data_IF_617039234429
#
_entry.id   IF_617039234429
#
_cell.length_a   1.000
_cell.length_b   1.000
_cell.length_c   1.000
_cell.angle_alpha   90.00
_cell.angle_beta   90.00
_cell.angle_gamma   90.00
#
_symmetry.space_group_name_H-M   'P 1'
#
loop_
_entity.id
_entity.type
_entity.pdbx_description
1 polymer ?
#
# COMPACT_ATOMS: atom_id res chain seq x y z
N UNK A 1 13.41 -0.50 -35.60
CA UNK A 1 12.70 -0.29 -34.64
C UNK A 1 11.43 -1.72 -34.71
N UNK A 2 12.48 -2.96 -33.97
CA UNK A 2 11.85 -4.17 -33.91
C UNK A 2 10.95 -3.84 -32.39
N UNK A 3 9.52 -3.39 -32.78
CA UNK A 3 8.88 -3.79 -31.50
C UNK A 3 8.59 -5.05 -31.07
N UNK A 4 8.55 -5.36 -29.18
CA UNK A 4 8.46 -6.44 -28.51
C UNK A 4 7.32 -7.23 -28.79
N UNK A 5 6.19 -6.87 -29.13
CA UNK A 5 5.06 -7.19 -29.09
C UNK A 5 5.43 -8.50 -30.94
N UNK A 6 5.53 -8.17 -31.71
CA UNK A 6 5.96 -8.45 -33.07
C UNK A 6 6.89 -9.77 -32.98
N UNK A 7 7.60 -9.62 -31.89
CA UNK A 7 9.07 -10.91 -31.77
C UNK A 7 7.94 -11.79 -30.62
N UNK A 8 7.39 -11.34 -29.63
CA UNK A 8 6.68 -12.21 -29.38
C UNK A 8 5.54 -12.86 -29.81
N UNK A 9 4.50 -12.41 -30.98
CA UNK A 9 3.70 -12.99 -31.76
C UNK A 9 4.15 -13.76 -32.58
N UNK A 10 6.02 -13.67 -32.94
CA UNK A 10 6.42 -14.50 -34.33
C UNK A 10 6.81 -15.72 -33.11
N UNK A 11 7.02 -15.63 -31.76
CA UNK A 11 7.70 -17.06 -31.18
C UNK A 11 6.83 -17.34 -31.02
N UNK A 12 5.53 -17.19 -30.38
CA UNK A 12 4.23 -17.96 -30.49
C UNK A 12 3.96 -18.61 -31.57
N UNK A 13 3.86 -18.09 -33.30
CA UNK A 13 3.25 -18.38 -34.07
C UNK A 13 4.30 -19.53 -34.50
N UNK A 14 5.41 -19.75 -34.36
CA UNK A 14 6.86 -20.61 -34.62
C UNK A 14 6.50 -21.88 -33.85
N UNK A 15 6.42 -21.75 -32.66
CA UNK A 15 6.26 -22.45 -31.46
C UNK A 15 5.91 -23.62 -31.93
N UNK A 16 5.94 -24.82 -32.47
CA UNK A 16 5.87 -26.10 -32.35
C UNK A 16 5.78 -27.31 -30.82
N UNK A 17 6.37 -26.88 -30.58
CA UNK A 17 6.27 -27.33 -28.91
C UNK A 17 7.93 -28.06 -28.40
N UNK A 18 9.06 -26.86 -29.14
CA UNK A 18 9.78 -26.54 -28.98
C UNK A 18 10.42 -25.47 -28.87
N UNK A 19 11.41 -24.79 -27.93
CA UNK A 19 12.15 -23.46 -28.26
C UNK A 19 12.61 -23.17 -29.96
N UNK A 20 12.19 -22.02 -30.27
CA UNK A 20 12.46 -21.84 -31.34
C UNK A 20 13.95 -21.03 -31.48
N UNK A 21 14.20 -21.62 -32.67
CA UNK A 21 15.66 -21.22 -33.20
C UNK A 21 15.82 -19.45 -33.31
N UNK A 22 17.15 -18.69 -33.22
CA UNK A 22 16.84 -17.46 -33.56
C UNK A 22 16.83 -17.39 -35.10
N UNK A 23 17.32 -18.08 -35.97
CA UNK A 23 17.43 -17.93 -37.14
C UNK A 23 15.64 -18.38 -38.27
N UNK A 24 15.09 -19.16 -37.79
CA UNK A 24 14.01 -18.91 -37.49
C UNK A 24 12.96 -17.23 -37.50
N UNK A 25 13.16 -17.14 -36.04
CA UNK A 25 12.68 -15.87 -36.03
C UNK A 25 13.01 -14.36 -37.12
N UNK A 26 14.56 -14.83 -37.20
CA UNK A 26 15.58 -13.56 -38.00
C UNK A 26 14.49 -13.37 -39.22
N UNK A 27 14.12 -14.87 -39.82
CA UNK A 27 13.76 -15.22 -41.06
C UNK A 27 12.60 -14.24 -41.31
N UNK A 28 11.78 -14.07 -40.14
CA UNK A 28 9.87 -14.35 -39.96
C UNK A 28 9.97 -12.57 -39.78
N UNK A 29 10.85 -12.07 -39.01
CA UNK A 29 10.96 -10.67 -38.95
C UNK A 29 11.30 -10.05 -39.96
N UNK A 30 12.51 -10.40 -40.93
CA UNK A 30 13.05 -9.64 -41.84
C UNK A 30 14.17 -8.14 -40.98
N UNK A 31 14.64 -9.07 -39.40
CA UNK A 31 15.24 -7.72 -39.18
C UNK A 31 16.85 -7.90 -39.19
N UNK A 32 17.15 -6.93 -38.85
CA UNK A 32 19.08 -6.82 -38.79
C UNK A 32 18.85 -7.75 -37.14
N UNK A 33 20.43 -8.50 -37.46
CA UNK A 33 20.82 -9.24 -36.48
C UNK A 33 20.76 -8.85 -34.59
N UNK A 34 21.18 -7.72 -34.90
CA UNK A 34 21.86 -6.63 -33.84
C UNK A 34 21.12 -6.62 -32.79
N UNK A 35 20.00 -5.66 -33.85
CA UNK A 35 18.76 -5.15 -33.43
C UNK A 35 17.36 -6.32 -32.54
N UNK A 36 17.90 -7.48 -33.42
CA UNK A 36 16.87 -8.64 -33.22
C UNK A 36 17.34 -9.18 -31.83
N UNK A 37 18.35 -9.70 -31.37
CA UNK A 37 19.43 -10.10 -30.52
C UNK A 37 19.30 -8.83 -29.55
N UNK A 38 19.44 -7.51 -29.40
CA UNK A 38 18.63 -6.96 -28.59
C UNK A 38 17.78 -6.69 -27.84
N UNK A 39 16.63 -6.68 -28.69
CA UNK A 39 15.44 -7.32 -28.18
C UNK A 39 14.82 -8.27 -27.33
N UNK A 40 15.73 -9.37 -28.36
CA UNK A 40 15.66 -10.99 -27.07
C UNK A 40 16.19 -10.61 -26.17
N UNK A 41 17.51 -9.96 -25.85
CA UNK A 41 18.30 -10.04 -24.52
C UNK A 41 17.21 -9.00 -23.43
N UNK A 42 16.28 -8.07 -24.19
CA UNK A 42 15.67 -7.33 -23.20
C UNK A 42 14.32 -8.32 -22.66
N UNK A 43 13.53 -8.85 -23.60
CA UNK A 43 12.51 -10.05 -23.03
C UNK A 43 12.80 -10.84 -22.30
N UNK A 44 14.57 -11.15 -22.68
CA UNK A 44 15.00 -12.38 -21.89
C UNK A 44 15.14 -11.53 -20.16
N UNK A 45 15.68 -10.55 -20.21
CA UNK A 45 15.82 -9.72 -18.77
C UNK A 45 14.24 -9.75 -18.01
N UNK A 46 13.20 -9.59 -18.52
CA UNK A 46 11.85 -8.79 -18.72
C UNK A 46 11.52 -10.39 -18.15
N UNK A 47 12.43 -11.32 -18.31
CA UNK A 47 11.23 -12.90 -18.12
C UNK A 47 10.29 -13.21 -18.75
N UNK A 48 10.13 -12.54 -20.38
CA UNK A 48 9.48 -12.65 -21.09
C UNK A 48 9.42 -14.28 -22.06
N UNK A 49 10.79 -13.92 -22.38
CA UNK A 49 11.48 -15.20 -23.01
C UNK A 49 11.92 -16.10 -22.22
N UNK A 50 12.63 -17.18 -22.64
CA UNK A 50 13.26 -18.44 -22.07
C UNK A 50 14.57 -18.57 -23.12
N UNK A 51 15.66 -18.28 -22.97
CA UNK A 51 16.89 -18.56 -23.88
C UNK A 51 17.51 -19.75 -23.86
N UNK A 52 17.99 -20.66 -24.63
CA UNK A 52 18.15 -22.20 -24.71
C UNK A 52 19.86 -22.42 -26.02
N UNK A 53 20.57 -22.75 -25.37
CA UNK A 53 21.66 -22.91 -26.34
C UNK A 53 21.38 -24.26 -27.11
N UNK A 54 21.27 -24.40 -28.11
CA UNK A 54 20.88 -25.94 -28.76
C UNK A 54 22.22 -25.71 -29.86
N UNK A 55 22.79 -26.67 -30.24
CA UNK A 55 23.61 -27.46 -31.13
C UNK A 55 24.66 -25.94 -31.59
N UNK A 56 25.10 -25.69 -30.81
CA UNK A 56 26.17 -24.18 -30.94
C UNK A 56 25.49 -22.83 -31.25
N UNK A 57 24.05 -23.28 -31.40
CA UNK A 57 22.65 -21.31 -31.79
C UNK A 57 22.20 -21.44 -30.45
N UNK A 58 21.25 -20.51 -30.64
CA UNK A 58 20.47 -19.54 -29.84
C UNK A 58 18.74 -20.25 -30.02
N UNK A 59 18.36 -19.96 -29.00
CA UNK A 59 16.81 -21.04 -29.03
C UNK A 59 15.84 -20.04 -28.12
N UNK A 60 14.89 -20.06 -28.58
CA UNK A 60 13.87 -19.15 -27.92
C UNK A 60 12.40 -19.50 -27.76
N UNK A 61 11.76 -19.60 -26.09
CA UNK A 61 10.70 -20.02 -25.63
C UNK A 61 9.84 -19.01 -25.24
N UNK A 62 8.72 -18.75 -25.52
CA UNK A 62 7.83 -17.60 -24.99
C UNK A 62 8.27 -18.30 -23.16
N UNK A 63 8.61 -17.57 -21.84
CA UNK A 63 8.09 -17.56 -20.76
C UNK A 63 6.53 -17.28 -20.52
N UNK A 64 5.83 -18.82 -20.39
CA UNK A 64 4.59 -18.04 -19.73
C UNK A 64 4.44 -17.99 -18.37
N UNK A 65 4.83 -16.73 -17.91
CA UNK A 65 4.29 -16.08 -17.14
C UNK A 65 3.04 -16.60 -16.66
N UNK A 66 2.47 -17.74 -15.91
CA UNK A 66 1.16 -18.00 -15.48
C UNK A 66 0.10 -16.88 -14.77
N UNK A 67 -0.67 -16.12 -15.71
CA UNK A 67 -1.26 -14.72 -15.16
C UNK A 67 -1.44 -14.85 -13.87
N UNK A 68 -1.71 -15.92 -13.42
CA UNK A 68 -2.09 -16.42 -11.58
C UNK A 68 -0.75 -15.75 -11.12
N UNK A 69 0.62 -16.10 -11.28
CA UNK A 69 1.63 -15.70 -10.54
C UNK A 69 2.14 -14.07 -10.32
N UNK A 70 2.10 -13.36 -11.93
CA UNK A 70 1.62 -12.01 -11.53
C UNK A 70 0.60 -11.38 -10.52
N UNK A 71 -0.62 -11.70 -10.74
CA UNK A 71 -1.87 -11.76 -10.09
C UNK A 71 -1.02 -11.54 -8.15
N UNK A 72 -0.61 -12.86 -8.17
CA UNK A 72 -0.20 -13.18 -7.05
C UNK A 72 1.01 -12.10 -6.57
N UNK A 73 1.86 -11.98 -7.28
CA UNK A 73 2.93 -10.87 -6.85
C UNK A 73 2.18 -9.46 -6.41
N UNK A 74 1.42 -9.36 -7.54
CA UNK A 74 0.65 -7.91 -7.07
C UNK A 74 -0.21 -7.76 -5.64
N UNK A 75 -1.04 -8.83 -5.54
CA UNK A 75 -1.48 -9.13 -4.07
C UNK A 75 -0.53 -8.67 -3.15
N UNK A 76 0.75 -9.45 -3.30
CA UNK A 76 1.63 -9.57 -2.19
C UNK A 76 2.29 -7.78 -1.84
N UNK A 77 2.41 -7.06 -2.81
CA UNK A 77 2.88 -6.01 -3.03
C UNK A 77 1.70 -4.86 -2.50
N UNK A 78 0.53 -5.32 -2.88
CA UNK A 78 -0.72 -4.25 -2.23
C UNK A 78 -0.78 -4.51 -1.06
N UNK A 79 -0.70 -6.33 -0.20
CA UNK A 79 -0.73 -6.32 0.85
C UNK A 79 0.59 -5.61 2.21
N UNK A 80 1.41 -5.11 1.50
CA UNK A 80 3.03 -4.74 2.15
C UNK A 80 2.62 -3.16 1.96
N UNK A 81 2.56 -2.61 0.95
CA UNK A 81 1.83 -1.22 0.96
C UNK A 81 0.95 -1.02 2.08
N UNK A 82 -0.28 -1.44 2.01
CA UNK A 82 -1.35 -1.73 3.16
C UNK A 82 -0.83 -1.56 4.60
N UNK A 83 -0.10 -2.64 4.52
CA UNK A 83 0.90 -3.01 6.26
C UNK A 83 1.50 -1.43 6.61
N UNK A 84 2.80 -0.68 5.36
CA UNK A 84 3.02 0.28 6.00
C UNK A 84 2.46 1.26 5.98
N UNK A 85 1.14 1.24 5.28
CA UNK A 85 -0.31 2.29 5.36
C UNK A 85 -0.83 2.61 7.03
N UNK A 86 -0.85 1.29 7.54
CA UNK A 86 -1.71 0.59 8.66
C UNK A 86 -0.35 1.16 9.84
N UNK A 87 1.06 0.95 9.58
CA UNK A 87 2.01 1.55 10.56
C UNK A 87 1.84 2.95 10.99
N UNK A 88 2.27 3.47 9.51
CA UNK A 88 2.09 4.79 9.72
C UNK A 88 0.71 5.44 10.39
N UNK A 89 -0.31 5.20 10.39
CA UNK A 89 -1.62 5.64 11.11
C UNK A 89 -1.47 5.29 12.24
N UNK A 90 -0.77 4.06 12.54
CA UNK A 90 -0.81 3.91 14.24
C UNK A 90 0.61 4.55 14.37
N UNK A 91 1.69 4.88 14.05
CA UNK A 91 2.46 6.24 14.56
C UNK A 91 2.06 7.70 14.54
N UNK A 92 1.43 7.79 13.56
CA UNK A 92 0.48 9.41 13.64
C UNK A 92 -0.76 9.17 14.90
N UNK A 93 -1.18 7.63 15.46
CA UNK A 93 -1.91 7.79 16.28
C UNK A 93 -1.35 7.87 17.71
N UNK A 94 -0.24 7.16 17.48
CA UNK A 94 0.30 7.27 19.42
C UNK A 94 1.31 8.64 19.49
N UNK A 95 1.60 9.00 18.36
CA UNK A 95 2.08 10.93 18.41
C UNK A 95 1.16 11.53 19.09
N UNK A 96 -0.51 11.34 18.75
CA UNK A 96 -1.58 12.21 18.57
C UNK A 96 -2.43 12.51 20.11
N UNK A 97 -2.18 10.90 20.69
CA UNK A 97 -3.01 10.68 22.49
C UNK A 97 -2.14 11.11 23.21
N UNK A 98 -0.60 11.45 23.23
CA UNK A 98 0.41 11.54 23.86
C UNK A 98 0.14 13.47 24.05
N UNK A 99 -0.40 14.05 23.17
CA UNK A 99 -1.06 15.39 22.99
C UNK A 99 -1.92 15.71 23.80
N UNK A 100 -3.07 15.01 23.69
CA UNK A 100 -4.65 14.75 24.01
C UNK A 100 -3.58 14.62 25.79
N UNK A 101 -3.17 13.93 26.01
CA UNK A 101 -2.69 13.79 27.83
C UNK A 101 -2.01 15.12 28.44
N UNK A 102 -1.04 15.72 27.16
CA UNK A 102 -0.32 16.83 27.62
C UNK A 102 -1.10 17.91 27.92
N UNK A 103 -2.14 18.10 26.79
CA UNK A 103 -3.39 18.76 26.88
C UNK A 103 -4.09 18.90 28.05
N UNK A 104 -4.74 17.07 28.40
CA UNK A 104 -5.22 17.39 29.82
C UNK A 104 -4.64 17.49 30.62
N UNK A 105 -3.41 17.97 30.79
CA UNK A 105 -2.23 18.10 32.68
C UNK A 105 -2.61 19.61 32.39
N UNK A 106 -2.37 20.32 31.30
CA UNK A 106 -2.44 21.57 31.20
C UNK A 106 -3.65 22.53 31.73
N UNK A 107 -4.60 21.47 31.04
CA UNK A 107 -6.32 22.40 31.30
C UNK A 107 -6.96 21.87 32.58
N UNK A 108 -6.69 20.73 33.47
CA UNK A 108 -7.29 20.01 34.52
C UNK A 108 -7.20 20.86 35.46
N UNK A 109 -8.52 20.80 36.64
CA UNK A 109 -8.37 21.68 37.84
C UNK A 109 -7.23 21.02 38.92
N UNK A 110 -7.62 21.49 40.01
CA UNK A 110 -6.93 21.26 41.35
C UNK A 110 -7.48 19.64 41.35
N UNK A 111 -8.78 19.14 41.80
CA UNK A 111 -9.31 18.22 41.70
C UNK A 111 -8.91 17.36 40.39
N UNK A 112 -8.62 17.17 39.40
CA UNK A 112 -8.51 16.42 37.80
C UNK A 112 -9.19 16.57 37.37
N UNK A 113 -10.03 17.31 36.97
CA UNK A 113 -11.20 17.45 36.21
C UNK A 113 -10.67 18.02 35.11
N UNK A 114 -11.34 18.00 34.07
CA UNK A 114 -11.36 18.62 32.76
C UNK A 114 -12.23 18.47 31.97
N UNK A 115 -12.55 19.60 30.98
CA UNK A 115 -13.91 19.76 30.38
C UNK A 115 -13.21 19.72 28.76
N UNK A 116 -14.02 18.88 27.96
CA UNK A 116 -13.55 18.01 26.73
C UNK A 116 -13.13 19.38 26.08
N UNK A 117 -14.24 20.24 26.21
CA UNK A 117 -13.99 21.83 25.06
C UNK A 117 -12.93 22.29 25.42
N UNK A 118 -12.24 22.43 26.42
CA UNK A 118 -11.18 23.01 26.72
C UNK A 118 -9.84 22.08 26.34
N UNK A 119 -9.90 21.37 26.78
CA UNK A 119 -8.49 20.01 25.82
C UNK A 119 -9.02 20.39 24.12
N UNK A 120 -10.15 19.99 23.11
CA UNK A 120 -10.19 20.73 22.45
C UNK A 120 -9.61 22.06 21.98
N UNK A 121 -10.09 23.15 22.28
CA UNK A 121 -9.20 24.47 22.01
C UNK A 121 -7.97 24.67 22.28
N UNK A 122 -7.28 23.97 22.91
CA UNK A 122 -5.91 23.92 23.96
C UNK A 122 -4.99 22.78 22.15
N UNK A 123 -5.95 21.88 21.90
CA UNK A 123 -5.50 21.38 20.87
C UNK A 123 -5.66 22.15 19.24
N UNK A 124 -6.33 23.22 19.38
CA UNK A 124 -6.64 23.55 18.51
C UNK A 124 -7.60 22.81 17.41
N UNK A 125 -8.68 22.04 17.45
CA UNK A 125 -9.04 21.10 16.74
C UNK A 125 -10.59 21.25 16.98
N UNK A 126 -11.02 20.92 15.43
CA UNK A 126 -12.89 21.35 15.07
C UNK A 126 -13.28 20.15 16.35
N UNK A 127 -14.67 20.06 16.64
CA UNK A 127 -15.84 19.12 16.99
C UNK A 127 -15.83 17.54 16.71
N UNK A 128 -15.97 17.92 15.27
CA UNK A 128 -16.10 16.64 14.57
C UNK A 128 -14.26 16.02 14.52
N UNK A 129 -13.78 16.59 14.23
CA UNK A 129 -12.39 15.61 14.41
C UNK A 129 -11.66 15.66 15.67
N UNK A 130 -12.13 16.50 16.69
CA UNK A 130 -11.65 15.93 18.12
C UNK A 130 -12.23 14.82 18.62
N UNK A 131 -13.76 14.73 18.59
CA UNK A 131 -14.95 13.68 18.98
C UNK A 131 -14.49 12.48 17.90
N UNK A 132 -14.40 12.66 16.98
CA UNK A 132 -13.79 11.64 15.88
C UNK A 132 -12.81 10.52 16.24
N UNK A 133 -11.43 11.50 16.71
CA UNK A 133 -10.32 11.25 17.01
C UNK A 133 -10.59 10.32 18.11
N UNK A 134 -10.68 11.12 19.39
CA UNK A 134 -10.42 11.11 20.80
C UNK A 134 -11.29 9.58 21.03
N UNK A 135 -12.37 9.88 20.77
CA UNK A 135 -13.76 8.92 21.28
C UNK A 135 -13.49 7.62 22.15
N UNK A 136 -12.71 6.70 21.16
CA UNK A 136 -12.28 5.11 21.80
C UNK A 136 -11.21 5.79 23.40
N UNK A 137 -10.54 6.91 22.76
CA UNK A 137 -9.33 6.52 23.39
C UNK A 137 -9.84 7.33 25.11
N UNK A 138 -10.76 8.40 24.66
CA UNK A 138 -10.99 8.81 26.22
C UNK A 138 -12.61 7.80 26.97
N UNK A 139 -12.96 7.10 26.29
CA UNK A 139 -13.92 6.37 27.08
C UNK A 139 -13.29 5.01 27.87
N UNK A 140 -11.86 4.67 27.39
CA UNK A 140 -10.92 3.50 27.50
C UNK A 140 -9.86 4.11 28.47
N UNK A 141 -9.69 5.73 29.04
CA UNK A 141 -8.64 5.84 29.66
C UNK A 141 -9.27 7.14 30.77
N UNK A 142 -10.35 7.46 30.56
CA UNK A 142 -10.73 8.21 31.78
C UNK A 142 -12.13 8.02 32.06
N UNK A 143 -12.94 8.99 33.23
CA UNK A 143 -14.38 8.61 33.88
C UNK A 143 -15.02 9.57 33.62
N UNK A 144 -15.95 9.17 32.62
CA UNK A 144 -17.06 10.28 31.96
C UNK A 144 -17.54 11.01 33.01
N UNK A 145 -18.03 11.65 33.15
CA UNK A 145 -18.82 12.52 34.11
C UNK A 145 -19.59 13.99 33.61
N UNK A 146 -21.21 13.92 33.93
CA UNK A 146 -22.08 14.15 33.07
C UNK A 146 -22.20 15.65 33.25
N UNK A 147 -22.30 16.89 32.41
CA UNK A 147 -22.32 18.01 32.63
C UNK A 147 -21.39 18.44 31.57
N UNK A 148 -20.97 20.15 31.20
CA UNK A 148 -20.25 20.68 30.39
C UNK A 148 -21.06 21.03 29.05
N UNK A 149 -20.41 22.08 28.31
CA UNK A 149 -20.96 22.89 26.83
C UNK A 149 -21.16 21.39 26.20
N UNK A 150 -20.40 20.44 26.17
CA UNK A 150 -20.31 19.42 24.82
C UNK A 150 -19.56 18.62 25.42
N UNK A 151 -19.75 17.25 24.77
CA UNK A 151 -19.03 16.23 24.78
C UNK A 151 -19.69 14.59 24.74
N UNK A 152 -19.39 13.46 24.77
CA UNK A 152 -20.37 12.52 24.68
C UNK A 152 -21.48 12.32 24.85
N UNK A 153 -22.54 11.97 23.81
CA UNK A 153 -23.99 11.85 24.17
C UNK A 153 -24.54 10.52 24.51
N UNK A 154 -24.98 10.07 25.48
CA UNK A 154 -25.25 8.93 26.09
C UNK A 154 -26.70 9.22 27.01
N UNK A 155 -27.54 8.12 26.51
CA UNK A 155 -28.95 7.89 27.37
C UNK A 155 -29.38 9.89 27.24
N UNK A 156 -29.68 10.46 26.38
CA UNK A 156 -29.97 11.92 26.60
C UNK A 156 -28.95 13.00 27.40
N UNK A 157 -28.21 12.73 27.82
CA UNK A 157 -27.17 13.16 29.26
C UNK A 157 -25.64 13.65 28.12
N UNK A 158 -25.13 15.09 28.02
CA UNK A 158 -24.13 15.34 27.86
C UNK A 158 -22.66 14.70 28.97
N UNK A 159 -22.40 14.34 28.49
CA UNK A 159 -20.85 14.04 29.26
C UNK A 159 -19.38 14.25 28.80
N UNK A 160 -19.27 15.54 29.33
CA UNK A 160 -18.50 16.85 28.40
C UNK A 160 -17.23 16.92 29.79
N UNK A 161 -17.09 16.34 30.91
CA UNK A 161 -15.74 16.72 31.79
C UNK A 161 -15.38 14.97 32.20
N UNK A 162 -14.14 15.60 31.98
CA UNK A 162 -13.34 13.90 31.95
C UNK A 162 -12.38 13.95 33.64
N UNK A 163 -12.19 13.29 34.03
CA UNK A 163 -10.96 12.51 34.89
C UNK A 163 -10.06 11.01 34.49
N UNK A 164 -8.62 11.38 34.70
CA UNK A 164 -8.13 10.50 34.26
C UNK A 164 -8.15 9.40 35.70
N UNK A 165 -8.79 8.07 35.25
CA UNK A 165 -8.85 6.96 36.00
C UNK A 165 -7.58 6.33 36.71
#
# INVERSE_FOLDING_TARGET
MIAKEDVISVIKELYDGKPVAFSKIKKKIKADPEELERVLNELEREGLVKKYEVGGGKAYEIFNVDPFSLIVSEIRKLREEIRKLEEMIEERQKLSFSEFDNAYERVKDSLGYAKLSDIRLELGLSKEEFYSKFRSYVESNYELIAGGDEGFVRKGSVYGIIKKR
#
